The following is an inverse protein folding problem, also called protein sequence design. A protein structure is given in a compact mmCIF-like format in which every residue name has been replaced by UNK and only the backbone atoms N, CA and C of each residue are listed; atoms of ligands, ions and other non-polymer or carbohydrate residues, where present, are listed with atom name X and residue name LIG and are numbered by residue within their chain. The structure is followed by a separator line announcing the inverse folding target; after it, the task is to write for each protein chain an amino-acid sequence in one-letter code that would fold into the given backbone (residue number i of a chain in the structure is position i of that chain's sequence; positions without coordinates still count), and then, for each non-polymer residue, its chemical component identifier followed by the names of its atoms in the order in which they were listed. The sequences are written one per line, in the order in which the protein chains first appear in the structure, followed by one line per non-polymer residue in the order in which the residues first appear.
data_IF_457218955071
#
_entry.id   IF_457218955071
#
_cell.length_a   1.000
_cell.length_b   1.000
_cell.length_c   1.000
_cell.angle_alpha   90.00
_cell.angle_beta   90.00
_cell.angle_gamma   90.00
#
_symmetry.space_group_name_H-M   'P 1'
#
loop_
_entity.id
_entity.type
_entity.pdbx_description
1 polymer ?
#
# COMPACT_ATOMS: atom_id res chain seq x y z
N UNK A 1 -8.27 -17.61 -2.15
CA UNK A 1 -9.55 -16.56 -1.84
C UNK A 1 -8.69 -15.00 -2.53
N UNK A 2 -8.95 -15.02 -3.57
CA UNK A 2 -8.10 -13.44 -4.04
C UNK A 2 -9.04 -12.50 -3.46
N UNK A 3 -8.30 -12.04 -2.15
CA UNK A 3 -8.56 -10.33 -2.21
C UNK A 3 -8.30 -9.43 -3.38
N UNK A 4 -9.76 -9.39 -3.89
CA UNK A 4 -9.27 -8.34 -4.91
C UNK A 4 -8.65 -7.13 -4.49
N UNK A 5 -7.61 -7.27 -5.18
CA UNK A 5 -6.14 -6.27 -4.84
C UNK A 5 -6.59 -4.87 -5.37
N UNK A 6 -7.48 -4.08 -4.41
CA UNK A 6 -6.71 -2.79 -4.04
C UNK A 6 -5.57 -2.40 -4.08
N UNK A 7 -4.49 -2.82 -4.93
CA UNK A 7 -3.13 -2.64 -4.98
C UNK A 7 -2.49 -1.80 -5.64
N UNK A 8 -1.32 -1.42 -5.02
CA UNK A 8 -0.92 -0.19 -6.45
C UNK A 8 -0.48 -1.01 -7.32
N UNK A 9 -0.11 -2.03 -7.42
CA UNK A 9 0.06 -2.92 -8.76
C UNK A 9 -1.29 -2.75 -10.31
N UNK A 10 -2.74 -2.80 -9.50
CA UNK A 10 -3.62 -2.30 -10.53
C UNK A 10 -3.94 -0.95 -10.83
N UNK A 11 -3.62 -0.25 -9.92
CA UNK A 11 -4.19 1.19 -10.51
C UNK A 11 -2.47 1.35 -11.42
N UNK A 12 -1.51 1.36 -10.71
CA UNK A 12 -0.55 1.22 -12.35
C UNK A 12 0.04 0.52 -12.73
N UNK A 13 -0.20 -0.47 -13.47
CA UNK A 13 -0.34 -1.68 -14.64
C UNK A 13 1.00 -1.41 -15.23
N UNK A 14 1.33 0.28 -15.77
CA UNK A 14 2.69 0.30 -16.38
C UNK A 14 3.99 0.52 -15.69
N UNK A 15 4.01 0.90 -14.06
CA UNK A 15 4.94 0.89 -12.93
C UNK A 15 5.25 -0.40 -12.52
N UNK A 16 4.02 -1.04 -12.97
CA UNK A 16 4.21 -2.94 -11.99
C UNK A 16 5.87 -3.26 -12.07
N UNK A 17 6.41 -3.65 -13.12
CA UNK A 17 8.11 -3.69 -13.00
C UNK A 17 8.90 -2.60 -11.99
N UNK A 18 8.45 -1.21 -11.87
CA UNK A 18 9.49 -0.59 -11.24
C UNK A 18 9.12 -0.87 -9.72
N UNK A 19 7.74 -1.00 -9.27
CA UNK A 19 6.94 -1.71 -8.49
C UNK A 19 7.89 -2.74 -7.89
N UNK A 20 7.78 -4.02 -8.30
CA UNK A 20 8.58 -5.34 -8.32
C UNK A 20 10.15 -5.13 -7.91
N UNK A 21 11.04 -4.23 -8.88
CA UNK A 21 12.41 -3.61 -8.54
C UNK A 21 11.98 -2.93 -7.23
N UNK A 22 11.55 -2.11 -6.92
CA UNK A 22 11.65 -1.06 -6.05
C UNK A 22 11.24 -1.80 -4.38
N UNK A 23 10.51 -3.08 -4.56
CA UNK A 23 10.36 -4.17 -3.66
C UNK A 23 11.21 -4.86 -3.10
N UNK A 24 12.45 -4.72 -4.48
CA UNK A 24 13.42 -5.59 -3.65
C UNK A 24 14.72 -4.93 -3.77
N UNK A 25 14.99 -3.82 -3.83
CA UNK A 25 15.90 -2.90 -4.45
C UNK A 25 15.69 -1.95 -3.00
N UNK A 26 14.76 -1.69 -2.63
CA UNK A 26 14.25 -0.65 -1.81
C UNK A 26 13.62 -1.19 -0.43
N UNK A 27 13.91 -1.29 0.41
CA UNK A 27 14.08 -1.80 1.60
C UNK A 27 12.76 -1.18 2.25
N UNK A 28 12.74 0.48 2.26
CA UNK A 28 11.66 1.58 2.32
C UNK A 28 10.08 1.17 1.82
N UNK A 29 10.38 1.27 0.20
CA UNK A 29 8.98 0.39 -0.44
C UNK A 29 8.46 -0.65 0.42
N UNK A 30 9.37 -1.92 0.47
CA UNK A 30 8.95 -2.61 0.90
C UNK A 30 8.49 -2.97 2.31
N UNK A 31 8.65 -2.09 3.02
CA UNK A 31 7.92 -2.05 4.23
C UNK A 31 6.97 -0.82 4.22
N UNK A 32 6.47 0.07 3.59
CA UNK A 32 5.54 0.83 3.18
C UNK A 32 4.56 -0.19 2.48
N UNK A 33 4.51 -1.12 1.37
CA UNK A 33 3.82 -2.02 0.82
C UNK A 33 3.29 -3.07 2.22
N UNK A 34 4.10 -3.42 3.26
CA UNK A 34 3.54 -4.77 3.52
C UNK A 34 2.73 -4.07 4.42
N UNK A 35 3.06 -2.70 5.26
CA UNK A 35 1.83 -2.00 6.44
C UNK A 35 1.03 -1.56 5.61
N UNK A 36 0.67 -1.25 4.27
CA UNK A 36 -0.73 -0.48 3.70
C UNK A 36 -1.51 -2.28 3.43
N UNK A 37 -0.66 -3.22 3.44
CA UNK A 37 -1.26 -4.43 3.25
C UNK A 37 -1.64 -5.49 4.40
N UNK A 38 -1.54 -4.54 5.89
CA UNK A 38 -1.13 -5.42 6.99
C UNK A 38 -2.98 -4.45 7.65
N UNK A 39 -2.49 -2.77 6.98
CA UNK A 39 -3.90 -1.78 7.24
C UNK A 39 -4.80 -2.16 6.69
N UNK A 40 -4.99 -2.52 5.27
CA UNK A 40 -6.30 -3.48 4.71
C UNK A 40 -6.56 -4.24 5.17
N UNK A 41 -5.99 -5.32 5.56
CA UNK A 41 -6.61 -6.69 6.36
C UNK A 41 -6.92 -6.27 7.22
N UNK A 42 -6.12 -5.84 8.19
CA UNK A 42 -6.99 -5.04 9.61
C UNK A 42 -8.04 -4.43 9.19
N UNK A 43 -8.58 -3.47 8.61
CA UNK A 43 -9.55 -2.37 8.71
C UNK A 43 -10.88 -3.81 7.88
N UNK A 44 -10.46 -5.01 6.89
CA UNK A 44 -11.21 -5.71 6.51
C UNK A 44 -11.32 -6.57 7.56
N UNK A 45 -10.73 -7.15 8.60
CA UNK A 45 -11.08 -8.36 10.06
C UNK A 45 -12.08 -7.13 10.73
N UNK A 46 -11.77 -6.11 10.94
CA UNK A 46 -12.55 -5.21 11.59
C UNK A 46 -14.18 -4.97 11.08
N UNK A 47 -14.30 -4.53 9.72
CA UNK A 47 -15.48 -4.70 9.30
C UNK A 47 -16.19 -6.12 8.80
N UNK A 48 -15.18 -7.18 8.95
CA UNK A 48 -15.60 -8.52 9.25
C UNK A 48 -16.28 -8.95 10.72
N UNK A 49 -16.10 -7.78 11.29
CA UNK A 49 -16.44 -8.12 12.85
C UNK A 49 -15.92 -9.10 14.20
N UNK A 50 -14.79 -9.22 13.58
CA UNK A 50 -13.69 -10.34 13.82
C UNK A 50 -13.00 -9.43 15.23
N UNK A 51 -12.57 -8.54 14.99
CA UNK A 51 -12.03 -6.96 16.01
C UNK A 51 -13.42 -6.34 15.93
N UNK A 52 -13.46 -6.25 17.54
CA UNK A 52 -14.09 -5.27 18.21
C UNK A 52 -13.60 -3.78 18.06
N UNK A 53 -12.89 -3.24 17.36
CA UNK A 53 -11.88 -1.71 17.51
C UNK A 53 -13.06 -0.51 17.59
N UNK A 54 -12.55 0.46 18.40
CA UNK A 54 -13.36 1.92 18.74
C UNK A 54 -13.38 2.22 16.77
N UNK A 55 -14.54 3.31 16.25
CA UNK A 55 -14.32 3.77 15.27
C UNK A 55 -13.38 4.88 15.00
N UNK A 56 -12.92 5.64 15.89
CA UNK A 56 -11.26 5.97 16.08
C UNK A 56 -10.27 5.53 15.20
N UNK A 57 -10.18 4.10 15.49
CA UNK A 57 -9.14 3.37 15.32
C UNK A 57 -9.32 3.07 13.71
N UNK A 58 -10.64 2.71 12.84
CA UNK A 58 -10.88 2.71 11.94
C UNK A 58 -10.47 3.90 10.60
N UNK A 59 -10.92 4.86 11.50
CA UNK A 59 -10.75 6.33 10.92
C UNK A 59 -9.04 6.94 10.64
N UNK A 60 -8.01 5.55 11.76
CA UNK A 60 -6.82 6.49 11.75
C UNK A 60 -6.14 5.07 10.94
N UNK A 61 -6.77 4.30 10.55
CA UNK A 61 -6.38 3.29 9.41
C UNK A 61 -6.60 3.91 8.02
N UNK A 62 -8.26 4.31 8.20
CA UNK A 62 -8.15 5.02 6.53
C UNK A 62 -6.89 6.14 6.50
N UNK A 63 -6.85 6.77 7.33
CA UNK A 63 -6.07 8.04 7.20
C UNK A 63 -4.39 7.17 6.88
N UNK A 64 -3.66 6.58 7.57
CA UNK A 64 -2.57 6.04 7.36
C UNK A 64 -2.52 5.15 6.25
N UNK A 65 -3.81 4.21 5.68
CA UNK A 65 -3.39 4.04 4.06
C UNK A 65 -4.01 4.78 3.07
N UNK A 66 -4.41 5.93 3.40
CA UNK A 66 -3.78 7.25 2.64
C UNK A 66 -2.87 7.65 2.25
N UNK A 67 -2.17 7.97 3.50
CA UNK A 67 -0.72 8.18 3.48
C UNK A 67 0.42 7.25 2.74
N UNK A 68 -0.04 5.90 3.38
CA UNK A 68 1.05 4.66 2.69
C UNK A 68 0.85 4.92 1.07
N UNK A 69 -0.43 5.16 0.84
CA UNK A 69 -0.47 4.79 -0.62
C UNK A 69 0.37 6.60 -1.06
N UNK A 70 0.19 7.54 -0.57
CA UNK A 70 1.14 8.65 -1.05
C UNK A 70 2.40 8.76 -1.46
N UNK A 71 2.96 8.03 -0.04
CA UNK A 71 4.44 8.05 -0.05
C UNK A 71 4.46 6.72 -1.00
N UNK A 72 4.12 5.57 -1.62
CA UNK A 72 4.47 4.30 -2.10
C UNK A 72 4.48 5.40 -3.57
N UNK A 73 3.53 6.13 -4.17
CA UNK A 73 3.18 7.07 -5.37
C UNK A 73 4.78 7.72 -5.29
N UNK A 74 4.79 8.09 -4.19
CA UNK A 74 6.12 9.32 -4.80
C UNK A 74 7.08 8.81 -5.08
N UNK A 75 7.55 7.39 -4.25
CA UNK A 75 8.86 6.30 -4.79
C UNK A 75 8.26 5.62 -5.97
N UNK A 76 7.69 5.61 -6.38
CA UNK A 76 7.08 5.14 -8.08
C UNK A 76 7.83 5.99 -9.01
N UNK A 77 7.25 7.42 -8.76
CA UNK A 77 7.25 8.28 -9.45
C UNK A 77 8.63 8.89 -9.75
N UNK A 78 9.87 8.85 -8.43
CA UNK A 78 10.98 9.17 -8.26
C UNK A 78 11.85 8.59 -8.89
N UNK A 79 11.62 6.88 -8.65
CA UNK A 79 12.11 5.72 -9.56
C UNK A 79 12.18 6.22 -11.39
N UNK A 80 10.72 6.05 -11.34
CA UNK A 80 10.22 6.04 -12.76
C UNK A 80 11.49 7.42 -13.36
N UNK A 81 11.49 8.74 -12.95
CA UNK A 81 11.98 10.06 -12.90
C UNK A 81 13.58 9.73 -13.52
N UNK A 82 13.84 8.84 -12.32
CA UNK A 82 15.73 8.41 -12.11
C UNK A 82 16.24 7.59 -13.44
N UNK A 83 15.16 6.37 -14.20
CA UNK A 83 15.26 5.49 -14.61
C UNK A 83 15.05 6.39 -16.02
N UNK A 84 14.40 7.37 -16.78
CA UNK A 84 14.35 8.22 -17.58
C UNK A 84 15.25 9.45 -17.47
N UNK A 85 16.18 9.22 -17.04
CA UNK A 85 17.14 10.13 -17.05
C UNK A 85 18.72 9.71 -17.23
#
# INVERSE_FOLDING_TARGET
MSLEKHDLLHELPESKDAIHKLKTTDQHFAKLFETYHDIDHEVHRIEQGVETTSDEYLEEQKKKRLSLKDQLYSIIRDYEASMAS
#
